data_IF_296667631030
#
_entry.id   IF_296667631030
#
_cell.length_a   1.000
_cell.length_b   1.000
_cell.length_c   1.000
_cell.angle_alpha   90.00
_cell.angle_beta   90.00
_cell.angle_gamma   90.00
#
_symmetry.space_group_name_H-M   'P 1'
#
loop_
_entity.id
_entity.type
_entity.pdbx_description
1 polymer ?
#
# COMPACT_ATOMS: atom_id res chain seq x y z
N UNK A 1 -5.14 -7.69 -8.62
CA UNK A 1 -4.85 -7.43 -7.81
C UNK A 1 -5.36 -5.97 -7.34
N UNK A 2 -5.55 -6.04 -5.98
CA UNK A 2 -6.29 -5.02 -4.97
C UNK A 2 -6.12 -3.67 -4.54
N UNK A 3 -6.38 -2.29 -4.73
CA UNK A 3 -5.66 -0.98 -4.41
C UNK A 3 -6.36 -1.12 -3.17
N UNK A 4 -6.05 -0.19 -1.90
CA UNK A 4 -6.50 0.12 -1.19
C UNK A 4 -7.62 1.45 -1.41
N UNK A 5 -8.48 1.89 -0.61
CA UNK A 5 -9.12 2.65 -1.22
C UNK A 5 -8.90 4.28 -0.78
N UNK A 6 -7.92 4.29 0.21
CA UNK A 6 -7.59 5.24 0.29
C UNK A 6 -5.84 5.24 -0.15
N UNK A 7 -5.80 4.94 -0.81
CA UNK A 7 -3.92 3.98 -1.43
C UNK A 7 -3.22 5.61 -1.07
N UNK A 8 -2.38 5.46 -0.26
CA UNK A 8 -1.38 6.59 -0.02
C UNK A 8 -0.08 6.29 -1.05
N UNK A 9 0.50 8.19 -1.78
CA UNK A 9 0.91 7.96 -3.08
C UNK A 9 1.94 8.71 -2.55
N UNK A 10 3.54 8.78 -2.86
CA UNK A 10 4.44 8.90 -2.22
C UNK A 10 4.42 10.44 -3.25
N UNK A 11 5.05 11.52 -2.38
CA UNK A 11 5.38 12.81 -3.08
C UNK A 11 5.60 13.01 -4.42
N UNK A 12 6.42 12.07 -4.49
CA UNK A 12 7.57 12.42 -6.04
C UNK A 12 6.56 11.14 -7.24
N UNK A 13 5.24 10.31 -6.47
CA UNK A 13 4.19 9.36 -7.43
C UNK A 13 3.67 10.14 -8.92
N UNK A 14 4.06 10.74 -9.80
CA UNK A 14 3.12 11.06 -10.91
C UNK A 14 2.47 9.96 -11.83
N UNK A 15 1.53 10.66 -12.11
CA UNK A 15 0.65 9.59 -13.33
C UNK A 15 -0.02 8.42 -12.04
N UNK A 16 -0.46 8.61 -11.28
CA UNK A 16 -0.89 7.14 -9.98
C UNK A 16 -2.12 6.29 -10.89
N UNK A 17 -2.66 6.99 -11.97
CA UNK A 17 -3.91 6.15 -12.87
C UNK A 17 -3.43 5.08 -13.81
N UNK A 18 -2.18 5.45 -14.11
CA UNK A 18 -1.74 4.71 -15.39
C UNK A 18 -0.69 3.84 -14.64
N UNK A 19 -0.17 4.09 -13.21
CA UNK A 19 0.61 3.28 -12.67
C UNK A 19 0.06 2.09 -12.05
N UNK A 20 -1.01 2.78 -11.63
CA UNK A 20 -2.12 1.41 -11.76
C UNK A 20 -2.36 0.20 -12.84
N UNK A 21 -2.69 1.01 -13.59
CA UNK A 21 -2.95 0.24 -14.91
C UNK A 21 -1.96 -0.59 -15.48
N UNK A 22 -0.52 -0.31 -15.25
CA UNK A 22 0.87 -0.93 -15.58
C UNK A 22 0.83 -2.50 -14.58
N UNK A 23 0.49 -2.12 -13.21
CA UNK A 23 0.66 -2.76 -12.13
C UNK A 23 -0.22 -4.10 -12.62
N UNK A 24 -1.51 -3.33 -12.81
CA UNK A 24 -2.40 -4.49 -12.93
C UNK A 24 -2.82 -5.44 -14.04
N UNK A 25 -1.95 -5.30 -14.77
CA UNK A 25 -1.37 -6.13 -16.22
C UNK A 25 -0.09 -6.73 -16.04
N UNK A 26 1.37 -6.14 -14.24
CA UNK A 26 2.40 -6.79 -14.59
C UNK A 26 3.22 -6.39 -15.66
N UNK A 27 2.70 -5.27 -15.83
CA UNK A 27 4.01 -4.15 -16.91
C UNK A 27 5.19 -4.14 -16.06
N UNK A 28 6.59 -3.91 -16.77
CA UNK A 28 7.49 -3.08 -16.32
C UNK A 28 7.72 -1.76 -15.75
N UNK A 29 7.89 -1.71 -14.60
CA UNK A 29 7.59 -0.50 -14.00
C UNK A 29 8.46 -0.43 -12.86
N UNK A 30 9.05 0.75 -12.30
CA UNK A 30 10.23 0.72 -11.34
C UNK A 30 9.82 1.24 -10.32
N UNK A 31 8.78 1.19 -9.25
CA UNK A 31 8.32 1.54 -8.16
C UNK A 31 8.21 0.59 -7.06
N UNK A 32 8.25 1.16 -5.69
CA UNK A 32 7.70 0.34 -4.33
C UNK A 32 6.14 0.74 -4.07
N UNK A 33 6.11 -0.67 -3.36
CA UNK A 33 4.64 -0.75 -3.05
C UNK A 33 4.59 -1.20 -1.50
N UNK A 34 3.82 -0.51 -0.89
CA UNK A 34 3.49 -0.91 0.06
C UNK A 34 2.28 -1.47 0.34
N UNK A 35 2.58 -2.87 0.84
CA UNK A 35 1.04 -3.94 0.95
C UNK A 35 0.88 -4.43 2.23
N UNK A 36 -0.33 -4.71 2.29
CA UNK A 36 -0.75 -5.44 3.86
C UNK A 36 0.17 -7.17 3.36
N UNK A 37 0.61 -7.23 4.61
CA UNK A 37 1.43 -8.85 4.76
C UNK A 37 0.56 -9.40 4.73
N UNK A 38 1.11 -10.94 4.66
CA UNK A 38 -0.09 -11.83 4.35
C UNK A 38 -0.06 -12.83 5.88
N UNK A 39 1.29 -12.87 6.82
CA UNK A 39 1.52 -13.22 7.97
C UNK A 39 1.25 -12.35 9.27
N UNK A 40 1.98 -12.39 10.38
CA UNK A 40 1.90 -11.95 11.53
C UNK A 40 2.78 -10.15 11.21
N UNK A 41 2.90 -9.96 10.55
CA UNK A 41 3.77 -8.88 9.96
C UNK A 41 2.48 -7.87 9.89
N UNK A 42 2.68 -6.59 9.53
CA UNK A 42 1.50 -5.17 9.32
C UNK A 42 1.47 -5.30 8.27
N UNK A 43 2.62 -4.71 7.72
CA UNK A 43 2.90 -4.34 6.15
C UNK A 43 4.64 -4.96 5.72
N UNK A 44 3.87 -4.74 4.18
CA UNK A 44 5.40 -5.11 3.80
C UNK A 44 5.65 -4.12 2.40
N UNK A 45 7.00 -3.81 2.02
CA UNK A 45 7.56 -3.27 1.26
C UNK A 45 7.78 -4.15 0.05
N UNK A 46 7.38 -3.83 -1.02
CA UNK A 46 8.20 -4.67 -2.34
C UNK A 46 8.20 -3.92 -3.35
N UNK A 47 9.68 -4.04 -4.29
CA UNK A 47 9.85 -3.63 -5.41
C UNK A 47 8.70 -4.47 -6.53
N UNK A 48 8.19 -3.44 -7.36
CA UNK A 48 7.32 -3.85 -8.33
C UNK A 48 7.80 -4.61 -9.06
N UNK A 49 9.23 -4.98 -9.48
CA UNK A 49 9.60 -5.95 -10.08
C UNK A 49 9.27 -7.00 -9.76
N UNK A 50 9.38 -7.67 -8.22
CA UNK A 50 9.18 -8.66 -7.77
C UNK A 50 7.44 -9.05 -8.42
N UNK A 51 6.40 -8.46 -8.36
CA UNK A 51 5.40 -8.83 -9.25
C UNK A 51 5.71 -9.37 -10.39
N UNK A 52 6.51 -9.88 -11.19
CA UNK A 52 6.43 -10.83 -12.23
C UNK A 52 7.00 -12.46 -11.82
N UNK A 53 7.29 -12.40 -10.72
CA UNK A 53 6.99 -13.90 -10.56
C UNK A 53 6.25 -14.35 -10.33
N UNK A 54 6.14 -15.82 -10.78
CA UNK A 54 4.59 -16.84 -10.75
C UNK A 54 4.26 -16.79 -9.52
N UNK A 55 4.71 -16.05 -8.21
CA UNK A 55 4.48 -16.77 -6.77
C UNK A 55 2.98 -15.18 -6.67
N UNK A 56 3.95 -14.12 -6.97
CA UNK A 56 2.93 -12.80 -6.87
C UNK A 56 1.44 -12.99 -7.47
N UNK A 57 1.30 -13.52 -8.97
CA UNK A 57 0.53 -13.65 -9.84
C UNK A 57 -0.70 -14.67 -9.16
N UNK A 58 -0.51 -15.60 -8.44
CA UNK A 58 -1.36 -16.41 -7.81
C UNK A 58 -1.61 -15.72 -6.15
N UNK A 59 -1.11 -14.87 -5.25
CA UNK A 59 -0.59 -14.44 -4.09
C UNK A 59 -1.19 -12.96 -4.37
N UNK A 60 -1.88 -12.49 -5.28
CA UNK A 60 -1.54 -10.71 -5.00
C UNK A 60 -1.84 -10.12 -3.66
N UNK A 61 -0.72 -8.68 -3.21
CA UNK A 61 -1.34 -8.75 -1.94
C UNK A 61 -1.95 -7.63 -2.70
N UNK A 62 -2.47 -6.78 -1.06
CA UNK A 62 -3.26 -5.54 -1.18
C UNK A 62 -2.39 -4.35 -1.24
N UNK A 63 -2.57 -3.80 -2.23
CA UNK A 63 -1.38 -2.54 -2.27
C UNK A 63 -2.26 -1.25 -1.46
N UNK A 64 -1.63 -1.07 -0.32
CA UNK A 64 -1.68 -0.09 0.54
C UNK A 64 -1.19 1.28 -0.28
N UNK A 65 0.23 1.52 -0.83
CA UNK A 65 0.75 2.38 -0.70
C UNK A 65 1.75 2.57 -1.99
N UNK A 66 1.87 2.81 -2.78
CA UNK A 66 2.59 3.56 -4.04
C UNK A 66 3.73 4.45 -3.73
N UNK A 67 5.30 4.20 -4.02
CA UNK A 67 6.35 5.32 -3.86
C UNK A 67 7.39 5.35 -4.99
N UNK A 68 7.76 6.11 -5.63
CA UNK A 68 8.98 5.90 -6.85
C UNK A 68 10.11 5.50 -6.14
N UNK A 69 10.46 5.33 -4.57
CA UNK A 69 11.80 5.30 -4.35
C UNK A 69 11.38 4.69 -2.81
N UNK A 70 12.45 3.75 -1.85
CA UNK A 70 12.77 3.21 -1.30
C UNK A 70 12.27 3.82 0.14
N UNK A 71 12.55 4.93 0.30
CA UNK A 71 12.92 5.88 1.45
C UNK A 71 11.57 6.65 1.61
N UNK A 72 10.68 6.85 0.42
CA UNK A 72 9.78 7.25 0.32
C UNK A 72 8.21 6.27 0.35
N UNK A 73 8.43 4.66 0.50
CA UNK A 73 7.46 3.86 0.84
C UNK A 73 8.01 4.10 2.29
N UNK A 74 9.04 3.70 2.73
CA UNK A 74 9.12 3.99 4.41
C UNK A 74 8.52 5.04 4.97
N UNK A 75 8.51 6.24 4.18
CA UNK A 75 7.76 7.78 5.16
C UNK A 75 5.87 7.21 4.94
N UNK A 76 5.96 6.69 3.80
CA UNK A 76 4.66 6.17 3.56
C UNK A 76 4.10 4.88 5.19
N UNK A 77 5.10 4.13 5.26
CA UNK A 77 4.87 2.96 6.36
C UNK A 77 4.51 3.88 8.22
N UNK A 78 5.53 5.34 7.83
CA UNK A 78 5.97 5.76 8.93
C UNK A 78 4.47 6.83 9.51
N UNK A 79 3.91 7.24 7.99
CA UNK A 79 2.62 7.91 8.20
C UNK A 79 1.65 7.09 8.73
N UNK A 80 1.56 5.91 8.34
CA UNK A 80 0.41 5.21 8.44
C UNK A 80 0.79 4.71 10.00
N UNK A 81 1.80 4.41 10.61
CA UNK A 81 1.80 4.49 12.26
C UNK A 81 1.56 5.50 12.89
N UNK A 82 1.91 6.72 12.44
CA UNK A 82 1.81 7.98 12.95
C UNK A 82 0.57 8.16 13.08
N UNK A 83 -1.08 7.73 12.30
CA UNK A 83 -1.90 8.13 11.78
C UNK A 83 -2.99 7.11 12.30
N UNK A 84 -2.09 5.65 12.70
CA UNK A 84 -2.89 4.58 13.90
C UNK A 84 -2.44 5.11 15.11
N UNK A 85 -1.68 5.48 15.67
CA UNK A 85 -1.09 5.72 16.88
C UNK A 85 -2.14 7.02 17.48
N UNK A 86 -1.94 7.76 16.95
CA UNK A 86 -3.02 9.42 16.92
C UNK A 86 -4.65 8.95 17.20
N UNK A 87 -4.92 7.57 16.43
CA UNK A 87 -6.51 8.02 16.00
C UNK A 87 -6.88 6.55 17.25
N UNK A 88 -5.97 5.26 17.47
CA UNK A 88 -6.15 4.41 18.09
C UNK A 88 -5.47 4.10 19.35
N UNK A 89 -4.70 4.63 19.56
CA UNK A 89 -3.68 4.99 21.29
C UNK A 89 -2.75 3.71 20.61
N UNK A 90 -2.94 2.64 19.51
CA UNK A 90 -1.99 1.37 19.11
C UNK A 90 -1.60 1.56 17.85
N UNK A 91 -0.73 0.33 17.58
CA UNK A 91 0.24 0.41 16.38
C UNK A 91 -0.67 -0.90 15.43
N UNK A 92 -1.78 -1.37 15.82
CA UNK A 92 -2.50 -2.03 14.80
C UNK A 92 -2.73 -1.25 13.72
N UNK A 93 -1.93 -1.37 12.55
CA UNK A 93 -1.84 -0.61 11.37
C UNK A 93 -3.05 -1.67 10.65
N UNK A 94 -3.25 -3.06 10.66
CA UNK A 94 -4.23 -3.66 10.01
C UNK A 94 -5.33 -3.22 10.22
N UNK A 95 -5.51 -3.12 11.62
CA UNK A 95 -7.22 -2.81 12.31
C UNK A 95 -7.34 -1.05 11.82
N UNK A 96 -6.51 -0.25 12.01
CA UNK A 96 -6.71 1.26 11.82
C UNK A 96 -6.67 1.38 9.82
N UNK A 97 -6.38 0.25 9.43
CA UNK A 97 -6.95 0.53 7.77
C UNK A 97 -8.03 0.50 7.79
N UNK A 98 -8.56 -0.76 8.50
CA UNK A 98 -10.06 -0.84 8.15
C UNK A 98 -10.63 -0.29 9.11
N UNK A 99 -10.69 0.23 10.35
CA UNK A 99 -11.05 0.98 10.72
C UNK A 99 -11.23 2.67 9.64
N UNK A 100 -10.46 3.56 8.98
CA UNK A 100 -10.25 4.68 8.13
C UNK A 100 -11.06 4.22 6.98
N UNK A 101 -11.80 2.71 6.71
CA UNK A 101 -12.50 2.64 5.70
C UNK A 101 -13.62 2.70 5.78
N UNK A 102 -14.06 2.34 7.01
CA UNK A 102 -15.70 2.38 7.91
C UNK A 102 -16.33 3.68 7.99
N UNK A 103 -15.11 4.55 8.87
CA UNK A 103 -15.11 5.99 9.04
C UNK A 103 -15.83 6.73 7.77
N UNK A 104 -15.18 6.75 6.41
CA UNK A 104 -14.96 7.47 5.80
C UNK A 104 -16.70 6.82 4.98
N UNK A 105 -17.50 5.69 4.95
CA UNK A 105 -18.19 5.45 5.08
C UNK A 105 -19.64 5.61 5.61
N UNK A 106 -19.26 5.99 6.88
CA UNK A 106 -20.68 6.93 7.40
C UNK A 106 -20.67 8.51 7.29
N UNK A 107 -19.62 9.00 7.07
CA UNK A 107 -19.84 10.04 6.32
C UNK A 107 -19.88 10.89 4.80
N UNK A 108 -20.59 9.32 4.08
CA UNK A 108 -21.53 9.57 2.66
C UNK A 108 -22.71 9.38 2.49
#
# INVERSE_FOLDING_TARGET
MKFYKYLYVGETVEHVGILKQKLKIHAMVRVYLVTLACGDDQLEIYSSMLLKQKYFRKHAPIIIGIASNYEEAVAIVQKIVEESLERTGTCDLKEYLKLKVKDQKKGS
#
